data_IF_710419640355
#
_entry.id   IF_710419640355
#
_cell.length_a   1.000
_cell.length_b   1.000
_cell.length_c   1.000
_cell.angle_alpha   90.00
_cell.angle_beta   90.00
_cell.angle_gamma   90.00
#
_symmetry.space_group_name_H-M   'P 1'
#
loop_
_entity.id
_entity.type
_entity.pdbx_description
1 polymer ?
#
# COMPACT_ATOMS: atom_id res chain seq x y z
N UNK A 1 -14.64 -22.47 -2.13
CA UNK A 1 -13.21 -21.77 -2.31
C UNK A 1 -12.47 -21.82 -1.26
N UNK A 2 -11.87 -22.42 -0.85
CA UNK A 2 -10.88 -22.21 0.44
C UNK A 2 -10.27 -20.78 0.37
N UNK A 3 -10.37 -20.13 1.16
CA UNK A 3 -9.80 -18.73 0.79
C UNK A 3 -7.99 -18.52 0.59
N UNK A 4 -7.71 -18.40 -0.56
CA UNK A 4 -6.01 -18.68 -0.70
C UNK A 4 -5.42 -17.66 0.33
N UNK A 5 -5.63 -16.76 0.81
CA UNK A 5 -5.49 -15.80 1.96
C UNK A 5 -5.50 -16.40 3.57
N UNK A 6 -6.62 -17.43 4.04
CA UNK A 6 -6.23 -18.00 4.82
C UNK A 6 -5.72 -19.07 4.58
N UNK A 7 -5.43 -19.92 3.98
CA UNK A 7 -4.02 -20.75 3.92
C UNK A 7 -2.60 -19.95 4.03
N UNK A 8 -2.72 -18.99 3.62
CA UNK A 8 -0.89 -18.13 3.55
C UNK A 8 -1.10 -17.50 5.15
N UNK A 9 -2.28 -17.15 5.70
CA UNK A 9 -2.27 -16.48 7.02
C UNK A 9 -1.41 -16.89 7.68
N UNK A 10 -0.71 -17.73 8.04
CA UNK A 10 0.07 -17.99 8.67
C UNK A 10 1.49 -18.17 8.36
N UNK A 11 1.73 -17.67 6.88
CA UNK A 11 3.07 -17.69 7.00
C UNK A 11 3.51 -16.15 6.62
N UNK A 12 2.30 -15.88 5.81
CA UNK A 12 2.28 -13.96 6.37
C UNK A 12 3.21 -13.29 7.32
N UNK A 13 1.92 -14.07 8.58
CA UNK A 13 2.44 -13.86 10.08
C UNK A 13 3.70 -14.08 10.15
N UNK A 14 3.83 -14.96 10.03
CA UNK A 14 5.68 -15.52 10.35
C UNK A 14 6.58 -14.54 9.76
N UNK A 15 6.66 -14.11 8.42
CA UNK A 15 7.11 -13.35 7.88
C UNK A 15 7.14 -12.15 8.27
N UNK A 16 6.23 -11.55 8.54
CA UNK A 16 5.85 -9.76 9.27
C UNK A 16 6.28 -10.08 10.74
N UNK A 17 6.12 -11.10 11.64
CA UNK A 17 6.99 -11.30 13.04
C UNK A 17 7.98 -10.83 12.75
N UNK A 18 8.83 -11.75 11.97
CA UNK A 18 10.38 -12.02 11.96
C UNK A 18 10.98 -10.20 11.18
N UNK A 19 10.17 -10.17 10.25
CA UNK A 19 10.78 -8.73 9.76
C UNK A 19 10.58 -7.90 10.91
N UNK A 20 9.67 -7.13 11.95
CA UNK A 20 9.52 -6.60 12.65
C UNK A 20 10.60 -6.85 13.80
N UNK A 21 10.87 -7.64 14.09
CA UNK A 21 12.07 -7.97 14.51
C UNK A 21 13.38 -7.78 14.35
N UNK A 22 13.90 -8.01 13.06
CA UNK A 22 15.35 -7.77 12.56
C UNK A 22 15.66 -6.52 11.96
N UNK A 23 16.66 -5.57 13.04
CA UNK A 23 17.48 -4.70 13.03
C UNK A 23 18.40 -4.49 11.66
N UNK A 24 19.00 -5.43 10.78
CA UNK A 24 19.83 -5.54 9.77
C UNK A 24 20.02 -6.47 8.97
N UNK A 25 20.11 -6.16 7.96
CA UNK A 25 20.51 -4.41 7.54
C UNK A 25 19.55 -3.63 7.47
N UNK A 26 19.47 -2.34 7.14
CA UNK A 26 18.69 -1.37 7.18
C UNK A 26 18.63 -0.45 6.14
N UNK A 27 18.32 -0.07 5.40
CA UNK A 27 18.50 1.51 4.75
C UNK A 27 17.53 2.70 4.80
N UNK A 28 18.56 3.35 5.66
CA UNK A 28 17.95 4.35 6.88
C UNK A 28 17.14 5.35 6.72
N UNK A 29 17.63 5.89 5.18
CA UNK A 29 16.69 7.19 4.54
C UNK A 29 17.30 8.27 5.42
N UNK A 30 17.85 8.34 6.30
CA UNK A 30 18.28 9.42 7.30
C UNK A 30 19.28 10.24 6.77
N UNK A 31 19.37 11.84 6.09
CA UNK A 31 20.38 12.48 5.81
C UNK A 31 20.98 12.64 7.17
N UNK A 32 22.66 12.14 7.65
CA UNK A 32 23.39 12.26 8.11
C UNK A 32 23.83 14.39 8.01
N UNK A 33 23.41 14.67 9.61
CA UNK A 33 23.71 16.36 9.08
C UNK A 33 25.18 17.00 9.79
N UNK A 34 25.39 15.88 10.46
CA UNK A 34 27.03 16.18 10.98
C UNK A 34 27.95 14.95 10.85
N UNK A 35 29.24 14.99 11.70
CA UNK A 35 29.84 13.56 12.45
C UNK A 35 29.65 13.18 13.53
N UNK A 36 28.31 13.34 14.01
CA UNK A 36 28.12 12.84 14.99
C UNK A 36 26.28 12.00 15.21
N UNK A 37 25.83 12.22 13.39
CA UNK A 37 24.72 12.10 13.62
C UNK A 37 24.87 11.36 12.96
N UNK A 38 25.43 9.70 13.69
CA UNK A 38 25.55 8.27 12.96
C UNK A 38 24.45 7.46 14.28
N UNK A 39 23.73 7.13 13.93
CA UNK A 39 22.45 6.72 14.88
C UNK A 39 22.27 5.28 14.15
N UNK A 40 22.16 4.04 15.25
CA UNK A 40 21.80 2.65 14.67
C UNK A 40 19.68 2.63 14.37
N UNK A 41 19.60 2.17 13.97
CA UNK A 41 17.92 1.82 13.35
C UNK A 41 17.14 2.14 14.42
N UNK A 42 17.60 1.40 15.25
CA UNK A 42 16.04 1.11 16.64
C UNK A 42 16.21 2.56 17.25
N UNK A 43 17.34 3.67 17.36
CA UNK A 43 17.53 4.33 18.03
C UNK A 43 16.98 5.85 16.95
N UNK A 44 16.79 5.67 16.13
CA UNK A 44 16.34 6.47 15.23
C UNK A 44 14.93 6.58 15.05
N UNK A 45 14.63 4.95 15.03
CA UNK A 45 13.30 4.35 14.92
C UNK A 45 12.90 3.26 15.42
N UNK A 46 12.43 3.33 17.31
CA UNK A 46 12.47 2.30 18.09
C UNK A 46 11.06 1.52 17.47
N UNK A 47 10.10 2.24 16.74
CA UNK A 47 8.57 0.97 16.77
C UNK A 47 9.11 0.57 15.48
N UNK A 48 9.50 1.34 14.16
CA UNK A 48 10.09 0.98 13.04
C UNK A 48 11.30 0.52 12.68
N UNK A 49 12.88 0.22 13.40
CA UNK A 49 13.85 -0.11 12.97
C UNK A 49 13.78 -1.20 12.73
N UNK A 50 12.63 -2.25 13.12
CA UNK A 50 12.94 -3.40 12.42
C UNK A 50 12.52 -4.05 11.30
N UNK A 51 13.14 -3.30 10.17
CA UNK A 51 12.83 -4.43 8.38
C UNK A 51 14.27 -4.14 7.84
N UNK A 52 13.64 -3.83 6.57
CA UNK A 52 15.32 -3.34 5.71
C UNK A 52 14.77 -1.50 5.93
N UNK A 53 13.99 -1.31 5.82
CA UNK A 53 13.61 0.09 6.09
C UNK A 53 12.73 0.69 6.79
N UNK A 54 12.67 2.07 7.07
CA UNK A 54 10.99 1.93 7.70
C UNK A 54 9.86 2.03 7.30
N UNK A 55 9.32 2.48 5.93
CA UNK A 55 7.75 1.97 5.64
C UNK A 55 7.68 0.12 5.91
N UNK A 56 8.26 0.10 5.25
CA UNK A 56 8.60 -1.74 5.39
C UNK A 56 8.10 -2.12 6.81
N UNK A 57 9.02 -2.11 7.49
CA UNK A 57 8.41 -1.89 9.06
C UNK A 57 7.21 -1.83 9.51
N UNK A 58 6.67 -0.59 8.95
CA UNK A 58 5.05 -0.29 8.72
C UNK A 58 4.17 -1.03 8.22
N UNK A 59 4.20 -1.91 7.00
CA UNK A 59 3.53 -2.14 6.50
C UNK A 59 3.23 -3.73 7.01
N UNK A 60 4.53 -4.13 7.59
CA UNK A 60 4.29 -5.35 8.32
C UNK A 60 3.36 -5.16 9.69
N UNK A 61 3.57 -3.96 10.33
CA UNK A 61 2.75 -3.83 11.68
C UNK A 61 1.13 -4.20 10.91
N UNK A 62 0.89 -2.97 9.69
CA UNK A 62 -0.09 -2.92 9.10
C UNK A 62 -0.89 -4.29 9.06
N UNK A 63 0.25 -5.22 8.41
CA UNK A 63 -0.09 -6.79 8.03
C UNK A 63 -0.72 -7.68 9.29
N UNK A 64 0.22 -7.55 10.16
CA UNK A 64 -0.22 -7.99 11.20
C UNK A 64 -1.76 -7.82 12.00
N UNK A 65 -2.12 -6.56 12.08
CA UNK A 65 -3.36 -6.03 12.41
C UNK A 65 -4.37 -6.19 12.02
N UNK A 66 -4.15 -6.31 10.67
CA UNK A 66 -5.04 -6.85 9.61
C UNK A 66 -5.46 -8.52 9.62
N UNK A 67 -3.98 -9.46 10.34
CA UNK A 67 -4.63 -10.44 10.34
C UNK A 67 -4.89 -11.06 11.54
N UNK A 68 -4.43 -10.11 12.22
CA UNK A 68 -5.18 -10.26 13.82
C UNK A 68 -7.06 -9.90 13.80
N UNK A 69 -7.39 -9.34 13.00
CA UNK A 69 -8.69 -8.79 12.46
C UNK A 69 -9.64 -9.77 11.81
N UNK A 70 -8.99 -10.17 10.66
CA UNK A 70 -9.41 -11.73 9.28
C UNK A 70 -9.70 -12.36 9.93
N UNK A 71 -8.47 -12.72 10.10
CA UNK A 71 -7.85 -14.42 9.91
C UNK A 71 -7.26 -14.75 11.58
N UNK A 72 -8.13 -14.50 12.31
CA UNK A 72 -7.46 -14.85 14.09
C UNK A 72 -7.45 -16.05 14.09
N UNK A 73 -8.31 -16.86 13.38
CA UNK A 73 -8.42 -18.44 13.57
C UNK A 73 -6.95 -19.27 13.27
N UNK A 74 -5.91 -18.23 12.09
CA UNK A 74 -5.33 -18.96 11.37
C UNK A 74 -3.88 -18.74 11.90
N UNK A 75 -3.56 -17.59 12.82
CA UNK A 75 -2.46 -17.23 13.67
C UNK A 75 -2.29 -17.50 14.43
N UNK A 76 -1.15 -17.69 14.99
CA UNK A 76 -1.33 -17.06 16.68
C UNK A 76 -1.44 -15.61 16.64
N UNK A 77 -2.38 -15.29 17.58
CA UNK A 77 -2.77 -14.12 17.72
C UNK A 77 -1.91 -13.22 18.72
N UNK A 78 -1.92 -14.12 20.00
CA UNK A 78 -1.47 -13.83 21.37
C UNK A 78 -0.04 -13.37 20.96
N UNK A 79 0.97 -14.11 20.47
CA UNK A 79 2.50 -13.76 20.24
C UNK A 79 2.31 -12.76 19.18
N UNK A 80 1.08 -12.82 18.07
CA UNK A 80 1.07 -11.20 17.53
C UNK A 80 1.03 -9.78 18.06
N UNK A 81 -0.18 -10.17 18.79
CA UNK A 81 -0.09 -8.95 20.14
C UNK A 81 1.14 -8.68 20.58
N UNK A 82 1.44 -9.43 21.55
CA UNK A 82 2.55 -9.65 22.43
C UNK A 82 4.04 -8.38 21.78
N UNK A 83 4.22 -9.15 20.09
CA UNK A 83 5.24 -8.38 19.45
C UNK A 83 4.80 -6.76 19.25
N UNK A 84 3.31 -6.70 18.48
CA UNK A 84 2.88 -5.24 18.64
C UNK A 84 3.09 -4.30 19.72
N UNK A 85 2.48 -5.36 20.87
CA UNK A 85 3.02 -4.58 22.36
C UNK A 85 4.31 -3.84 22.48
N UNK A 86 5.07 -4.16 22.11
CA UNK A 86 6.76 -4.66 22.05
C UNK A 86 7.14 -3.13 21.53
N UNK A 87 6.36 -2.82 20.30
CA UNK A 87 6.85 -2.12 19.11
C UNK A 87 6.09 -0.56 19.70
N UNK A 88 4.80 -0.97 19.23
CA UNK A 88 3.98 -0.13 19.10
C UNK A 88 3.49 0.68 20.81
N UNK A 89 4.42 1.17 20.93
CA UNK A 89 4.49 1.47 22.39
C UNK A 89 4.26 3.25 22.43
N UNK A 90 3.74 4.04 23.66
CA UNK A 90 3.26 5.03 23.50
C UNK A 90 4.65 6.13 23.79
N UNK A 91 5.90 5.74 23.87
CA UNK A 91 7.27 6.27 24.11
C UNK A 91 7.89 6.21 22.25
N UNK A 92 7.75 5.10 21.64
CA UNK A 92 8.34 4.47 20.65
C UNK A 92 7.62 5.21 19.33
N UNK A 93 6.35 5.46 19.58
CA UNK A 93 5.84 6.10 18.24
C UNK A 93 5.64 7.82 18.44
N UNK A 94 5.70 8.42 19.71
CA UNK A 94 6.50 9.75 19.36
C UNK A 94 7.77 10.35 19.18
N UNK A 95 8.84 9.39 19.55
CA UNK A 95 9.94 9.22 18.75
C UNK A 95 9.96 9.28 17.58
N UNK A 96 8.62 8.33 16.68
CA UNK A 96 8.97 8.37 15.34
C UNK A 96 8.39 9.96 14.94
N UNK A 97 7.66 10.17 15.38
CA UNK A 97 6.54 11.33 15.15
C UNK A 97 7.10 12.63 15.25
N UNK A 98 7.92 12.77 15.76
CA UNK A 98 8.97 13.94 16.37
C UNK A 98 9.89 14.02 15.12
N UNK A 99 10.28 12.07 14.73
CA UNK A 99 11.29 12.72 13.80
C UNK A 99 10.69 12.72 12.40
N UNK A 100 9.61 12.20 12.12
CA UNK A 100 8.60 13.18 10.88
C UNK A 100 8.46 14.57 11.01
N UNK A 101 8.32 14.96 11.83
CA UNK A 101 8.02 16.88 12.46
C UNK A 101 9.41 17.23 12.06
N UNK A 102 10.21 16.83 12.30
CA UNK A 102 11.50 17.11 12.36
C UNK A 102 12.27 17.45 11.23
N UNK A 103 11.77 16.28 10.09
CA UNK A 103 12.78 15.76 8.83
C UNK A 103 11.16 15.38 7.95
N UNK A 104 10.58 16.73 7.60
CA UNK A 104 9.49 16.41 6.44
C UNK A 104 9.85 16.04 5.50
N UNK A 105 10.71 15.69 4.92
CA UNK A 105 10.85 15.06 3.37
C UNK A 105 11.36 13.35 3.78
N UNK A 106 11.36 13.00 4.75
CA UNK A 106 11.60 11.70 5.04
C UNK A 106 10.00 10.76 4.83
N UNK A 107 10.67 9.78 4.15
CA UNK A 107 9.30 8.69 4.00
C UNK A 107 8.22 9.72 2.90
N UNK A 108 8.30 10.60 2.56
CA UNK A 108 7.15 11.40 1.53
C UNK A 108 7.40 11.17 -0.02
N UNK A 109 5.93 10.58 0.01
CA UNK A 109 4.23 10.30 0.20
C UNK A 109 4.37 8.68 0.65
N UNK A 110 5.39 7.59 0.52
CA UNK A 110 5.28 6.36 0.60
C UNK A 110 4.87 6.04 1.95
N UNK A 111 5.39 6.21 2.80
CA UNK A 111 5.54 5.42 4.25
C UNK A 111 5.07 6.75 4.81
N UNK A 112 4.32 7.73 4.91
CA UNK A 112 3.16 8.42 5.32
C UNK A 112 2.23 7.68 5.17
N UNK A 113 1.77 7.74 4.06
CA UNK A 113 0.28 6.73 3.36
C UNK A 113 0.25 5.74 4.06
N UNK A 114 1.61 4.88 4.56
CA UNK A 114 1.26 3.83 4.79
C UNK A 114 1.11 3.86 6.42
N UNK A 115 1.81 4.57 7.22
CA UNK A 115 2.05 5.09 8.59
C UNK A 115 0.42 5.30 9.15
N UNK A 116 -0.20 6.53 8.16
CA UNK A 116 -1.92 6.71 8.45
C UNK A 116 -2.76 5.92 8.07
N UNK A 117 -2.06 4.68 7.29
CA UNK A 117 -3.09 3.37 7.59
C UNK A 117 -2.84 2.52 8.00
N UNK A 118 -1.56 2.43 8.81
CA UNK A 118 -1.47 1.58 9.88
C UNK A 118 -2.45 2.06 11.30
N UNK A 119 -2.54 3.28 11.67
CA UNK A 119 -3.19 4.22 12.34
C UNK A 119 -4.90 4.03 12.59
N UNK A 120 -5.05 3.71 10.99
CA UNK A 120 -6.72 3.63 10.60
C UNK A 120 -7.07 2.08 10.95
N UNK A 121 -6.15 1.34 10.44
CA UNK A 121 -6.69 -0.19 10.81
C UNK A 121 -6.35 -0.44 12.58
N UNK A 122 -5.79 -0.06 12.91
CA UNK A 122 -5.39 -0.39 14.70
C UNK A 122 -6.90 0.45 15.14
N UNK A 123 -7.53 1.35 14.51
CA UNK A 123 -9.14 1.69 15.14
C UNK A 123 -9.92 0.92 15.47
N UNK A 124 -9.95 0.49 13.94
CA UNK A 124 -10.49 -1.05 13.84
C UNK A 124 -10.75 -2.30 14.13
N UNK A 125 -9.41 -2.65 14.93
CA UNK A 125 -9.05 -3.53 15.69
C UNK A 125 -9.84 -3.98 16.92
N UNK A 126 -10.69 -5.03 16.98
CA UNK A 126 -11.70 -4.95 18.04
C UNK A 126 -10.12 -5.36 19.77
N UNK A 127 -9.38 -5.45 19.68
CA UNK A 127 -8.07 -5.36 20.65
C UNK A 127 -7.21 -4.15 20.11
N UNK A 128 -7.40 -3.17 19.18
CA UNK A 128 -6.02 -2.43 19.03
C UNK A 128 -6.62 -1.31 19.47
N UNK A 129 -7.67 -0.75 20.74
CA UNK A 129 -7.35 0.86 21.07
C UNK A 129 -6.15 0.75 21.97
N UNK A 130 -5.69 0.32 22.65
CA UNK A 130 -4.16 0.48 22.66
C UNK A 130 -2.90 0.88 21.61
N UNK A 131 -3.30 0.26 21.21
CA UNK A 131 -2.35 0.91 19.55
C UNK A 131 -3.15 1.51 18.63
N UNK A 132 -4.25 2.23 18.35
CA UNK A 132 -4.58 3.46 18.49
C UNK A 132 -4.16 4.59 19.12
N UNK A 133 -4.70 4.28 20.35
CA UNK A 133 -4.09 5.22 21.38
C UNK A 133 -2.55 5.57 20.98
N UNK A 134 -1.79 5.11 21.09
CA UNK A 134 -0.30 4.64 20.88
C UNK A 134 0.09 5.52 19.78
N UNK A 135 -0.51 4.98 18.22
CA UNK A 135 -0.42 5.43 16.88
C UNK A 135 -1.28 7.07 16.40
N UNK A 136 -2.10 7.71 17.56
CA UNK A 136 -2.77 9.13 17.18
C UNK A 136 -1.44 10.14 16.82
N UNK A 137 -0.51 10.14 17.62
CA UNK A 137 0.87 11.34 17.48
C UNK A 137 1.03 11.45 15.98
N UNK A 138 1.51 9.68 15.23
CA UNK A 138 1.63 9.82 14.11
C UNK A 138 0.88 9.83 13.11
N UNK A 139 -0.31 9.34 13.27
CA UNK A 139 -1.72 9.75 12.29
C UNK A 139 -1.51 11.47 12.34
N UNK A 140 -1.81 11.91 13.50
CA UNK A 140 -1.71 13.88 13.55
C UNK A 140 -0.62 14.36 12.37
N UNK A 141 0.83 13.74 13.06
CA UNK A 141 1.88 14.57 12.29
C UNK A 141 1.56 13.87 10.71
N UNK A 142 1.01 13.11 10.22
CA UNK A 142 1.13 12.73 9.24
C UNK A 142 0.25 13.30 8.42
N UNK A 143 -0.78 13.99 8.60
CA UNK A 143 -1.89 14.80 8.10
C UNK A 143 -1.32 15.68 8.47
N UNK A 144 -1.10 16.25 9.18
CA UNK A 144 -0.36 17.99 9.09
C UNK A 144 0.36 17.87 7.92
N UNK A 145 1.34 17.30 8.08
CA UNK A 145 2.50 16.75 6.69
C UNK A 145 1.48 16.91 5.28
N UNK A 146 1.28 15.89 5.64
CA UNK A 146 0.18 15.45 4.33
C UNK A 146 -0.38 16.69 3.72
N UNK A 147 -1.06 17.43 4.36
CA UNK A 147 -1.87 18.81 3.94
C UNK A 147 -1.07 19.80 3.47
N UNK A 148 0.80 20.20 4.07
CA UNK A 148 0.91 20.88 4.28
C UNK A 148 1.71 20.82 2.79
N UNK A 149 1.95 19.16 2.61
CA UNK A 149 2.94 18.74 0.92
C UNK A 149 1.50 19.08 0.07
N UNK A 150 0.08 18.59 0.21
CA UNK A 150 -0.48 18.55 -0.65
C UNK A 150 -0.68 20.40 -1.30
N UNK A 151 -0.82 21.06 -0.26
CA UNK A 151 -1.10 22.93 -1.02
C UNK A 151 0.28 23.25 -1.50
N UNK A 152 1.10 22.28 -1.46
CA UNK A 152 2.88 23.03 -2.24
C UNK A 152 3.14 22.39 -3.54
N UNK A 153 2.35 21.21 -3.26
CA UNK A 153 3.02 20.18 -4.38
C UNK A 153 2.12 20.86 -6.09
N UNK A 154 3.08 20.65 -6.68
CA UNK A 154 2.90 21.22 -8.19
C UNK A 154 1.77 20.42 -9.15
N UNK A 155 2.47 19.28 -9.40
CA UNK A 155 2.10 18.41 -10.18
C UNK A 155 2.50 16.69 -9.34
N UNK A 156 1.59 15.41 -10.42
CA UNK A 156 1.68 14.58 -9.62
C UNK A 156 3.33 13.61 -10.23
N UNK A 157 3.49 12.93 -9.34
CA UNK A 157 4.60 12.18 -9.85
C UNK A 157 3.95 10.48 -10.25
N UNK A 158 4.24 9.81 -11.41
CA UNK A 158 3.99 8.94 -11.63
C UNK A 158 4.52 7.65 -11.86
N UNK A 159 5.92 7.65 -10.88
CA UNK A 159 6.52 6.53 -11.16
C UNK A 159 6.30 5.30 -10.64
N UNK A 160 6.09 4.25 -11.18
CA UNK A 160 6.18 2.90 -10.51
C UNK A 160 6.77 2.37 -9.17
N UNK A 161 6.98 3.32 -8.45
CA UNK A 161 7.97 3.17 -7.22
C UNK A 161 7.41 4.01 -6.03
N UNK A 162 7.99 4.11 -5.16
CA UNK A 162 7.97 4.98 -3.81
C UNK A 162 7.04 6.10 -3.95
N UNK A 163 7.69 6.98 -5.21
CA UNK A 163 7.24 8.23 -5.07
C UNK A 163 5.72 8.66 -6.22
N UNK A 164 5.12 7.23 -6.15
CA UNK A 164 3.98 7.13 -6.82
C UNK A 164 2.81 8.11 -6.39
N UNK A 165 2.06 9.30 -6.78
CA UNK A 165 1.30 9.92 -5.77
C UNK A 165 0.06 9.28 -6.32
N UNK A 166 -0.63 8.69 -7.00
CA UNK A 166 -2.11 8.30 -6.59
C UNK A 166 -2.29 7.04 -6.27
N UNK A 167 -0.68 6.08 -5.76
CA UNK A 167 -1.33 5.38 -4.94
C UNK A 167 -0.96 5.56 -3.36
N UNK A 168 -0.45 6.64 -3.18
CA UNK A 168 0.05 7.61 -1.21
C UNK A 168 -1.71 8.50 -1.04
N UNK A 169 -2.12 8.99 -2.25
CA UNK A 169 -3.15 9.61 -1.88
C UNK A 169 -4.20 8.14 -1.79
N UNK A 170 -4.20 7.19 -2.07
CA UNK A 170 -5.07 6.09 -2.42
C UNK A 170 -5.08 5.87 -0.63
N UNK A 171 -4.26 5.58 -0.23
CA UNK A 171 -4.03 4.89 1.17
C UNK A 171 -4.55 6.26 2.43
N UNK A 172 -3.85 7.27 1.98
CA UNK A 172 -4.79 8.44 2.61
C UNK A 172 -6.00 8.85 2.89
N UNK A 173 -6.48 8.34 1.38
CA UNK A 173 -8.16 8.33 1.49
C UNK A 173 -9.25 7.26 2.61
N UNK A 174 -7.93 6.39 2.01
CA UNK A 174 -8.75 5.55 2.69
C UNK A 174 -8.85 5.45 3.77
N UNK A 175 -7.76 5.64 4.70
CA UNK A 175 -7.23 5.92 5.99
C UNK A 175 -8.06 7.31 6.67
N UNK A 176 -8.22 8.18 5.81
CA UNK A 176 -8.60 9.08 6.61
C UNK A 176 -10.39 9.37 6.25
N UNK A 177 -10.99 8.40 5.19
CA UNK A 177 -12.04 8.16 5.83
C UNK A 177 -12.96 7.04 6.66
N UNK A 178 -11.45 6.31 7.07
CA UNK A 178 -11.74 5.17 7.88
C UNK A 178 -12.07 6.33 9.74
N UNK A 179 -11.18 7.08 9.49
CA UNK A 179 -10.87 7.99 10.96
C UNK A 179 -11.58 8.97 11.21
N UNK A 180 -12.09 9.55 9.96
CA UNK A 180 -13.00 10.60 10.07
C UNK A 180 -12.47 12.35 10.09
N UNK A 181 -11.37 11.68 9.07
CA UNK A 181 -10.42 13.09 9.12
C UNK A 181 -10.88 13.74 7.46
N UNK A 182 -11.87 14.48 7.69
CA UNK A 182 -12.63 15.29 6.70
C UNK A 182 -11.72 15.99 5.57
N UNK A 183 -10.84 16.77 6.74
CA UNK A 183 -10.01 17.67 6.21
C UNK A 183 -8.91 17.41 4.72
N UNK A 184 -8.48 16.46 5.41
CA UNK A 184 -7.19 15.44 4.73
C UNK A 184 -8.13 14.82 3.66
N UNK A 185 -9.19 13.80 3.59
CA UNK A 185 -9.79 13.45 2.64
C UNK A 185 -10.24 14.05 1.72
N UNK A 186 -11.07 15.20 1.43
CA UNK A 186 -10.98 16.20 0.82
C UNK A 186 -10.32 17.14 0.45
N UNK A 187 -9.08 17.57 0.99
CA UNK A 187 -8.01 17.69 0.45
C UNK A 187 -7.17 17.01 -0.72
N UNK A 188 -7.40 15.18 -0.22
CA UNK A 188 -6.73 14.29 -1.46
C UNK A 188 -7.83 14.45 -2.64
N UNK A 189 -9.16 14.55 -2.32
CA UNK A 189 -9.81 14.18 -3.51
C UNK A 189 -9.79 15.50 -4.17
N UNK A 190 -9.71 16.90 -3.94
CA UNK A 190 -9.27 18.14 -4.60
C UNK A 190 -8.65 17.39 -5.33
N UNK A 191 -7.39 17.39 -4.48
CA UNK A 191 -5.54 16.92 -5.56
C UNK A 191 -6.09 15.65 -6.57
N UNK A 192 -6.69 14.88 -5.82
CA UNK A 192 -6.73 13.69 -7.04
C UNK A 192 -7.39 14.19 -8.42
N UNK A 193 -8.73 14.87 -8.38
CA UNK A 193 -9.36 15.12 -8.97
C UNK A 193 -8.65 16.55 -9.77
N UNK A 194 -8.29 17.91 -9.59
CA UNK A 194 -7.12 18.84 -9.90
C UNK A 194 -6.06 17.89 -10.95
N UNK A 195 -5.67 16.79 -10.36
CA UNK A 195 -4.31 15.65 -11.09
C UNK A 195 -4.35 15.50 -12.39
N UNK A 196 -5.70 14.48 -12.11
CA UNK A 196 -5.73 13.11 -13.05
C UNK A 196 -6.94 13.36 -13.49
N UNK A 197 -8.49 13.81 -13.35
CA UNK A 197 -9.48 13.83 -13.88
C UNK A 197 -9.32 14.20 -15.43
N UNK A 198 -8.08 15.51 -15.86
CA UNK A 198 -8.45 15.39 -16.85
C UNK A 198 -7.27 14.44 -17.98
N UNK A 199 -6.97 13.25 -17.68
CA UNK A 199 -5.92 12.52 -18.15
C UNK A 199 -6.55 11.49 -19.15
N UNK A 200 -5.66 11.28 -20.24
CA UNK A 200 -6.25 10.57 -21.41
C UNK A 200 -4.98 9.61 -21.76
N UNK A 201 -5.48 9.09 -22.74
CA UNK A 201 -5.05 7.65 -23.72
C UNK A 201 -3.46 7.40 -23.03
N UNK A 202 -3.34 7.30 -21.65
CA UNK A 202 -2.43 6.46 -20.73
C UNK A 202 -1.74 5.26 -21.89
N UNK A 203 -0.26 5.77 -21.78
CA UNK A 203 0.59 4.72 -22.36
C UNK A 203 0.47 3.65 -22.05
N UNK A 204 -0.26 2.53 -21.57
CA UNK A 204 0.11 1.18 -20.48
C UNK A 204 1.29 0.50 -20.98
N UNK A 205 1.40 0.57 -22.29
CA UNK A 205 2.38 -0.12 -23.18
C UNK A 205 3.54 -0.01 -22.87
N UNK A 206 3.73 1.18 -21.87
CA UNK A 206 5.54 1.48 -21.54
C UNK A 206 5.86 1.24 -20.40
N UNK A 207 4.97 0.22 -20.03
CA UNK A 207 5.13 -0.28 -18.11
C UNK A 207 5.24 -1.66 -18.66
N UNK A 208 6.14 -2.43 -17.38
CA UNK A 208 7.13 -1.84 -16.61
C UNK A 208 7.73 -0.95 -16.77
N UNK A 209 8.53 0.12 -15.76
CA UNK A 209 10.37 -0.15 -15.81
C UNK A 209 10.52 -1.39 -15.43
N UNK A 210 12.20 -1.57 -15.70
CA UNK A 210 12.85 -2.71 -14.85
C UNK A 210 12.79 -2.57 -13.68
N UNK A 211 12.15 -1.90 -12.50
CA UNK A 211 12.15 -2.03 -10.79
C UNK A 211 11.22 -1.23 -10.28
N UNK A 212 9.97 -1.20 -11.37
CA UNK A 212 8.30 -0.83 -11.18
C UNK A 212 8.26 -1.99 -9.62
N UNK A 213 7.45 -1.50 -8.97
CA UNK A 213 6.51 -2.37 -8.10
C UNK A 213 5.47 -1.89 -7.78
N UNK A 214 4.67 -1.28 -8.47
CA UNK A 214 2.95 -0.35 -8.90
C UNK A 214 2.95 -0.15 -10.59
N UNK A 215 2.38 -0.24 -11.07
CA UNK A 215 1.90 0.30 -12.31
C UNK A 215 0.98 1.82 -12.40
N UNK A 216 2.01 2.27 -12.80
CA UNK A 216 1.80 3.58 -12.30
C UNK A 216 -0.05 3.90 -13.27
N UNK A 217 -0.25 3.59 -14.19
CA UNK A 217 -1.68 3.88 -14.55
C UNK A 217 -2.75 3.16 -14.13
N UNK A 218 -2.30 1.94 -13.16
CA UNK A 218 -3.40 1.37 -12.99
C UNK A 218 -3.60 2.13 -10.97
N UNK A 219 -2.64 2.61 -10.85
CA UNK A 219 -2.74 3.41 -9.27
C UNK A 219 -3.36 4.52 -9.96
N UNK A 220 -3.61 4.94 -10.82
CA UNK A 220 -4.32 6.11 -11.10
C UNK A 220 -5.49 6.11 -11.18
N UNK A 221 -6.31 4.91 -11.89
CA UNK A 221 -7.37 4.41 -12.16
C UNK A 221 -7.96 4.04 -10.32
N UNK A 222 -7.19 3.46 -10.11
CA UNK A 222 -7.58 3.09 -8.29
C UNK A 222 -7.58 4.18 -7.37
N UNK A 223 -6.65 5.45 -7.37
CA UNK A 223 -7.44 6.39 -7.21
C UNK A 223 -8.70 7.10 -7.80
N UNK A 224 -8.87 7.51 -8.95
CA UNK A 224 -9.71 8.14 -9.18
C UNK A 224 -11.39 7.24 -9.39
N UNK A 225 -11.22 5.71 -9.05
CA UNK A 225 -12.95 5.26 -8.77
C UNK A 225 -13.19 5.40 -7.21
N UNK A 226 -12.19 6.00 -6.54
CA UNK A 226 -12.45 6.36 -5.42
C UNK A 226 -13.23 7.70 -4.80
N UNK A 227 -12.19 8.45 -6.07
CA UNK A 227 -12.90 10.06 -5.92
C UNK A 227 -14.02 10.40 -7.37
N UNK A 228 -14.00 9.86 -8.40
CA UNK A 228 -15.58 10.04 -8.88
C UNK A 228 -16.94 9.52 -8.49
N UNK A 229 -17.76 10.37 -8.98
CA UNK A 229 -18.60 9.67 -8.99
C UNK A 229 -18.86 7.94 -9.53
N UNK A 230 -19.81 7.51 -9.06
CA UNK A 230 -19.96 5.69 -9.90
C UNK A 230 -20.46 5.73 -11.06
N UNK A 231 -21.02 6.94 -11.59
CA UNK A 231 -21.54 6.78 -12.91
C UNK A 231 -20.42 7.67 -14.04
N UNK A 232 -19.47 8.27 -13.31
CA UNK A 232 -18.50 8.74 -13.93
C UNK A 232 -17.60 7.99 -14.62
N UNK A 233 -17.11 7.26 -13.61
CA UNK A 233 -15.77 6.40 -13.46
C UNK A 233 -15.35 5.66 -14.77
N UNK A 234 -17.06 4.74 -15.29
CA UNK A 234 -16.21 3.89 -16.32
C UNK A 234 -16.40 4.59 -17.36
N UNK A 235 -16.80 5.42 -17.70
CA UNK A 235 -16.67 6.31 -19.22
C UNK A 235 -15.38 7.10 -18.70
N UNK A 236 -14.67 7.51 -18.02
CA UNK A 236 -13.39 8.26 -17.58
C UNK A 236 -12.37 7.27 -18.18
N UNK A 237 -12.49 5.76 -17.37
CA UNK A 237 -11.65 4.69 -17.25
C UNK A 237 -11.13 4.19 -18.95
N UNK A 238 -12.33 4.82 -19.40
CA UNK A 238 -12.34 4.13 -21.34
C UNK A 238 -11.57 5.49 -21.90
N UNK A 239 -11.83 6.53 -21.69
CA UNK A 239 -10.82 7.71 -22.10
C UNK A 239 -8.95 8.00 -21.40
N UNK A 240 -8.64 7.24 -20.32
CA UNK A 240 -7.74 7.11 -19.68
C UNK A 240 -7.27 5.64 -20.09
N UNK A 241 -7.60 4.30 -20.30
CA UNK A 241 -7.22 3.37 -20.63
C UNK A 241 -7.73 2.68 -22.40
N UNK A 242 -7.47 3.30 -22.93
CA UNK A 242 -8.67 3.08 -24.47
C UNK A 242 -8.05 1.37 -24.94
N UNK A 243 -8.89 0.73 -25.11
CA UNK A 243 -8.73 -0.67 -25.62
C UNK A 243 -7.67 -1.08 -26.55
N UNK A 244 -6.50 -1.95 -26.02
CA UNK A 244 -5.99 -1.86 -27.40
C UNK A 244 -5.91 -2.45 -28.59
N UNK A 245 -5.50 -2.53 -29.11
CA UNK A 245 -5.48 -2.62 -30.85
C UNK A 245 -6.12 -4.20 -31.08
N UNK A 246 -6.08 -4.77 -31.40
CA UNK A 246 -6.86 -6.26 -31.42
C UNK A 246 -5.77 -7.39 -31.84
N UNK A 247 -4.42 -6.66 -32.31
CA UNK A 247 -3.45 -7.48 -33.05
C UNK A 247 -2.51 -7.93 -31.96
N UNK A 248 -2.70 -7.67 -30.21
CA UNK A 248 -1.56 -7.85 -29.91
C UNK A 248 -1.76 -8.74 -28.94
N UNK A 249 -2.80 -9.23 -28.65
CA UNK A 249 -2.98 -10.84 -27.52
C UNK A 249 -2.66 -10.58 -26.31
N UNK A 250 -2.70 -9.13 -25.61
CA UNK A 250 -2.43 -8.39 -24.36
C UNK A 250 -3.37 -7.98 -24.24
N UNK A 251 -4.16 -8.60 -22.93
CA UNK A 251 -5.57 -7.45 -22.25
C UNK A 251 -5.06 -6.19 -21.92
N UNK A 252 -5.30 -5.60 -21.96
CA UNK A 252 -4.80 -3.82 -22.01
C UNK A 252 -3.06 -3.44 -21.91
N UNK A 253 -2.49 -4.59 -23.13
CA UNK A 253 -1.10 -4.07 -23.29
C UNK A 253 -0.50 -4.18 -21.83
N UNK A 254 -0.99 -5.00 -20.94
CA UNK A 254 0.00 -5.01 -19.79
C UNK A 254 0.89 -6.35 -19.73
N UNK A 255 2.09 -6.17 -20.43
CA UNK A 255 3.31 -7.27 -20.18
C UNK A 255 3.06 -7.87 -19.08
N UNK A 256 3.35 -8.91 -18.84
CA UNK A 256 4.23 -9.94 -17.57
C UNK A 256 5.63 -9.50 -17.73
N UNK A 257 6.31 -9.11 -16.52
CA UNK A 257 7.94 -9.15 -16.35
C UNK A 257 8.55 -10.12 -15.73
N UNK A 258 9.33 -10.98 -15.57
CA UNK A 258 9.78 -11.61 -14.38
C UNK A 258 11.01 -11.30 -14.33
N UNK A 259 11.92 -11.02 -12.90
CA UNK A 259 13.02 -10.17 -12.39
C UNK A 259 13.92 -11.55 -13.32
N UNK A 260 14.85 -11.21 -13.98
CA UNK A 260 16.04 -12.16 -14.59
C UNK A 260 16.96 -12.79 -13.27
N UNK A 261 17.29 -11.29 -12.18
CA UNK A 261 17.97 -11.94 -11.12
C UNK A 261 16.96 -11.71 -9.89
N UNK A 262 16.17 -12.79 -9.16
CA UNK A 262 15.55 -12.90 -8.11
C UNK A 262 16.33 -12.13 -7.30
N UNK A 263 17.41 -12.42 -6.74
CA UNK A 263 18.42 -11.89 -5.74
C UNK A 263 18.92 -10.35 -5.74
N UNK A 264 18.40 -9.60 -6.87
CA UNK A 264 18.72 -8.27 -6.60
C UNK A 264 17.46 -7.30 -6.35
N UNK A 265 17.60 -6.62 -5.06
CA UNK A 265 16.64 -5.85 -4.47
C UNK A 265 16.01 -4.92 -5.38
N UNK A 266 16.40 -4.32 -6.36
CA UNK A 266 15.06 -3.52 -7.33
C UNK A 266 14.22 -4.44 -8.37
N UNK A 267 14.97 -5.74 -9.03
CA UNK A 267 14.44 -6.49 -9.91
C UNK A 267 13.37 -7.44 -8.62
N UNK A 268 13.49 -7.69 -7.72
CA UNK A 268 12.60 -8.19 -6.37
C UNK A 268 11.03 -7.88 -7.12
N UNK A 269 10.81 -5.60 -6.88
CA UNK A 269 9.96 -5.49 -7.11
C UNK A 269 9.26 -5.88 -8.27
N UNK A 270 9.13 -6.40 -9.34
CA UNK A 270 8.41 -6.73 -10.12
C UNK A 270 7.55 -7.80 -9.78
N UNK A 271 7.98 -9.14 -8.54
CA UNK A 271 6.87 -9.37 -7.75
C UNK A 271 5.94 -8.62 -7.31
N UNK A 272 6.65 -7.70 -6.33
CA UNK A 272 5.20 -6.64 -5.91
C UNK A 272 4.45 -6.10 -6.73
N UNK A 273 4.61 -5.54 -8.21
CA UNK A 273 4.40 -5.51 -9.58
C UNK A 273 3.16 -6.44 -9.67
N UNK A 274 3.08 -7.22 -10.03
CA UNK A 274 2.37 -8.36 -10.10
C UNK A 274 0.86 -8.20 -8.98
N UNK A 275 1.46 -8.33 -7.91
CA UNK A 275 0.91 -8.07 -6.44
C UNK A 275 0.21 -6.87 -6.50
N UNK A 276 0.40 -6.05 -6.67
CA UNK A 276 -0.09 -4.82 -6.93
C UNK A 276 -1.19 -4.34 -8.00
N UNK A 277 -0.60 -4.94 -8.97
CA UNK A 277 -1.65 -4.58 -10.27
C UNK A 277 -2.47 -5.91 -9.88
N UNK A 278 -2.70 -6.95 -9.48
CA UNK A 278 -3.65 -7.85 -9.05
C UNK A 278 -4.79 -7.23 -8.30
N UNK A 279 -4.13 -6.69 -7.17
CA UNK A 279 -5.00 -5.87 -6.18
C UNK A 279 -5.73 -5.06 -7.15
N UNK A 280 -4.94 -3.66 -8.21
CA UNK A 280 -5.79 -3.11 -8.16
C UNK A 280 -6.73 -3.37 -9.33
N UNK A 281 -6.53 -4.31 -10.49
CA UNK A 281 -7.26 -4.80 -11.45
C UNK A 281 -8.74 -5.45 -10.72
N UNK A 282 -8.43 -6.09 -9.47
CA UNK A 282 -9.74 -6.65 -8.94
C UNK A 282 -10.82 -5.74 -8.60
N UNK A 283 -10.08 -4.69 -8.12
CA UNK A 283 -10.51 -3.44 -7.55
C UNK A 283 -11.27 -2.57 -8.60
N UNK A 284 -10.68 -2.05 -10.02
CA UNK A 284 -11.21 -1.34 -10.85
C UNK A 284 -12.16 -3.07 -11.16
N UNK A 285 -12.24 -3.91 -11.45
CA UNK A 285 -13.18 -5.20 -12.07
C UNK A 285 -14.71 -4.71 -10.87
N UNK A 286 -14.59 -4.75 -9.67
CA UNK A 286 -15.64 -4.25 -9.04
C UNK A 286 -16.31 -3.20 -9.04
N UNK A 287 -15.68 -2.19 -9.40
CA UNK A 287 -15.90 -0.28 -9.14
C UNK A 287 -16.78 -0.54 -10.76
N UNK A 288 -16.94 -1.63 -11.57
CA UNK A 288 -17.56 -1.33 -13.08
C UNK A 288 -18.89 -1.90 -12.93
N UNK A 289 -20.08 -1.43 -13.82
CA UNK A 289 -21.28 -2.06 -13.79
C UNK A 289 -21.13 -3.19 -13.84
N UNK A 290 -22.28 -3.73 -13.49
CA UNK A 290 -22.57 -4.82 -13.64
C UNK A 290 -23.16 -5.75 -15.45
N UNK A 291 -22.49 -6.42 -16.06
CA UNK A 291 -22.20 -6.69 -17.78
C UNK A 291 -21.26 -5.77 -18.39
N UNK A 292 -20.25 -5.03 -17.64
CA UNK A 292 -19.35 -4.37 -18.36
C UNK A 292 -18.13 -5.08 -18.77
N UNK A 293 -17.85 -5.51 -19.96
CA UNK A 293 -17.06 -6.89 -20.39
C UNK A 293 -15.85 -6.14 -19.70
N UNK A 294 -15.47 -5.38 -19.41
CA UNK A 294 -13.83 -5.05 -18.68
C UNK A 294 -13.74 -5.88 -17.65
N UNK A 295 -14.69 -6.20 -17.24
CA UNK A 295 -14.46 -6.82 -15.42
C UNK A 295 -14.63 -8.08 -15.63
N UNK A 296 -14.68 -8.99 -16.68
CA UNK A 296 -14.06 -10.06 -16.75
C UNK A 296 -12.86 -10.07 -17.26
N UNK A 297 -12.11 -9.41 -18.15
CA UNK A 297 -10.94 -9.06 -18.51
C UNK A 297 -10.25 -9.01 -17.67
N UNK A 298 -10.38 -7.63 -16.54
CA UNK A 298 -9.50 -7.36 -15.56
C UNK A 298 -9.39 -8.86 -14.25
N UNK A 299 -10.28 -9.31 -14.18
CA UNK A 299 -10.17 -10.63 -13.00
C UNK A 299 -9.51 -11.81 -13.61
N UNK A 300 -9.57 -11.93 -14.44
CA UNK A 300 -8.89 -12.78 -15.70
C UNK A 300 -6.93 -12.53 -15.39
N UNK A 301 -7.00 -11.31 -15.45
CA UNK A 301 -5.72 -10.50 -15.00
C UNK A 301 -5.01 -10.65 -14.42
N UNK A 302 -6.21 -10.26 -13.35
CA UNK A 302 -5.91 -9.96 -11.78
C UNK A 302 -4.90 -11.70 -11.21
N UNK A 303 -5.54 -12.39 -11.23
CA UNK A 303 -5.61 -13.92 -11.05
C UNK A 303 -4.17 -14.82 -12.17
N UNK A 304 -3.66 -14.18 -13.11
CA UNK A 304 -2.79 -14.61 -14.16
C UNK A 304 -1.36 -14.09 -13.51
N UNK A 305 -1.73 -12.69 -12.56
CA UNK A 305 -0.58 -11.68 -11.82
C UNK A 305 -0.81 -12.15 -10.84
N UNK A 306 -1.68 -13.08 -10.16
CA UNK A 306 -1.55 -13.42 -8.85
C UNK A 306 -0.61 -14.92 -8.84
N UNK A 307 -1.01 -15.30 -9.31
CA UNK A 307 -0.33 -16.57 -10.12
C UNK A 307 1.02 -17.07 -10.41
N UNK A 308 1.16 -16.13 -10.88
CA UNK A 308 2.80 -15.67 -11.34
C UNK A 308 3.77 -15.34 -10.42
N UNK A 309 2.96 -14.22 -9.23
CA UNK A 309 4.05 -13.84 -8.17
C UNK A 309 3.61 -14.47 -6.74
N UNK A 310 3.03 -15.20 -6.57
CA UNK A 310 2.19 -15.63 -5.02
C UNK A 310 3.85 -16.20 -4.36
N UNK A 311 3.89 -17.11 -5.80
CA UNK A 311 5.33 -18.60 -5.30
C UNK A 311 6.75 -17.73 -4.71
N UNK A 312 7.19 -16.24 -5.10
CA UNK A 312 8.19 -15.83 -4.71
C UNK A 312 8.10 -15.04 -3.02
N UNK A 313 6.65 -15.09 -2.02
CA UNK A 313 6.67 -15.58 -0.54
C UNK A 313 7.12 -16.53 0.11
N UNK A 314 7.78 -17.40 -0.83
CA UNK A 314 8.28 -18.50 -0.32
C UNK A 314 9.86 -18.53 -0.27
N UNK A 315 10.27 -17.29 -1.23
CA UNK A 315 11.96 -17.11 -1.06
C UNK A 315 12.50 -16.56 0.20
N UNK A 316 13.43 -17.04 0.74
CA UNK A 316 14.53 -17.06 2.17
C UNK A 316 15.04 -15.62 1.90
N UNK A 317 14.79 -14.68 0.37
CA UNK A 317 15.50 -13.60 0.42
C UNK A 317 14.74 -12.53 1.21
N UNK A 318 15.73 -11.75 2.41
CA UNK A 318 15.25 -10.93 3.22
C UNK A 318 14.55 -9.24 2.47
N UNK A 319 15.59 -9.23 1.27
CA UNK A 319 15.31 -7.87 0.10
C UNK A 319 14.26 -8.18 -0.23
N UNK A 320 13.52 -9.48 -0.58
CA UNK A 320 11.76 -9.72 -1.23
C UNK A 320 11.11 -9.85 -0.28
N UNK A 321 11.38 -10.83 0.93
CA UNK A 321 10.26 -11.13 1.93
C UNK A 321 9.80 -10.15 2.95
N UNK A 322 11.20 -8.83 3.18
CA UNK A 322 10.87 -7.64 3.76
C UNK A 322 9.36 -6.86 3.55
N UNK A 323 8.67 -6.70 2.72
CA UNK A 323 7.69 -6.19 2.25
C UNK A 323 6.40 -6.41 1.63
N UNK A 324 7.27 -7.75 0.76
CA UNK A 324 5.80 -8.87 -0.20
C UNK A 324 4.93 -9.15 0.32
N UNK A 325 4.93 -9.60 1.42
CA UNK A 325 3.62 -10.19 1.97
C UNK A 325 2.43 -9.40 2.37
N UNK A 326 2.90 -7.76 2.53
CA UNK A 326 1.69 -6.88 2.73
C UNK A 326 0.94 -6.74 1.22
N UNK A 327 1.77 -7.08 0.31
CA UNK A 327 1.30 -6.84 -1.18
C UNK A 327 0.68 -8.10 -2.01
N UNK A 328 1.10 -9.50 -1.14
CA UNK A 328 0.21 -10.27 -1.11
C UNK A 328 -1.32 -10.14 -0.71
N UNK A 329 -1.32 -9.65 1.10
CA UNK A 329 -2.37 -10.00 1.37
C UNK A 329 -3.30 -8.77 0.23
N UNK A 330 -3.00 -7.48 -0.09
CA UNK A 330 -3.51 -6.74 -0.63
C UNK A 330 -4.44 -7.32 -1.61
N UNK A 331 -3.64 -8.13 -2.48
CA UNK A 331 -3.73 -8.82 -4.10
C UNK A 331 -4.71 -9.74 -3.86
N UNK A 332 -5.29 -10.64 -2.56
CA UNK A 332 -5.59 -11.50 -2.29
C UNK A 332 -6.80 -11.27 -1.01
N UNK A 333 -7.24 -10.12 -0.42
CA UNK A 333 -8.29 -9.78 -0.06
C UNK A 333 -9.50 -9.36 -0.84
N UNK A 334 -10.47 -10.05 -0.61
CA UNK A 334 -11.46 -9.02 -0.87
C UNK A 334 -11.98 -7.72 -0.25
N UNK A 335 -11.01 -7.02 0.81
CA UNK A 335 -11.26 -5.80 1.37
C UNK A 335 -9.83 -5.05 2.08
N UNK A 336 -9.26 -5.09 0.65
CA UNK A 336 -7.61 -4.92 0.97
C UNK A 336 -7.42 -3.25 1.60
N UNK A 337 -8.60 -2.56 1.49
CA UNK A 337 -8.55 -0.80 1.86
C UNK A 337 -9.78 -0.32 1.83
N UNK A 338 -11.23 -1.03 1.81
CA UNK A 338 -12.50 -0.31 2.44
C UNK A 338 -12.53 -0.45 3.95
N UNK A 339 -12.28 0.63 4.66
CA UNK A 339 -12.90 0.56 6.16
C UNK A 339 -14.93 0.64 5.84
N UNK A 340 -15.11 -0.42 5.19
CA UNK A 340 -16.87 -1.05 5.14
C UNK A 340 -17.27 -0.47 3.76
N UNK A 341 -18.04 -1.40 3.19
CA UNK A 341 -19.25 -0.86 2.12
C UNK A 341 -20.26 -1.08 3.13
N UNK A 342 -20.62 -0.02 3.63
CA UNK A 342 -21.85 0.62 3.87
C UNK A 342 -22.48 1.53 2.84
N UNK A 343 -22.30 0.87 1.48
CA UNK A 343 -23.53 1.66 0.47
C UNK A 343 -24.16 0.00 0.36
N UNK A 344 -24.62 -0.48 0.94
CA UNK A 344 -25.27 -1.30 0.58
C UNK A 344 -27.26 -0.87 1.11
N UNK A 345 -27.51 0.01 -0.15
CA UNK A 345 -28.85 -0.54 -0.19
C UNK A 345 -29.71 1.39 0.32
N UNK A 346 -29.80 1.97 -0.32
CA UNK A 346 -31.36 2.68 -0.49
C UNK A 346 -32.27 2.43 -1.67
N UNK A 347 -33.11 1.42 -2.27
CA UNK A 347 -33.94 1.42 -3.42
C UNK A 347 -33.77 2.14 -4.08
#
# INVERSE_FOLDING_TARGET
MTDRLATLARMLAATAMHNIRTEFPYASGHVTAGPDDAWRPRRLHPAFGGAYDWHSCVHMHWLLIRLCTDYPQWIDVDAVRAALDETLTPAAIRTEADYLGSHPEFERPYGWAWAYLLAAVADRCPAGARWSAALAPLADTVSSLALGWLDRTPAPVRHGTHGNTAFALSLLLDGALARGDDALADRVRDRAIGWYRGDRDYPIGWEPSGQDFLSAGLCEADLLRRVLPAGEFPAWLTHFLPPAPPARNEPLGLRPVVPLDPGDGQQSHLYGLGLSRAWQLRALAAALPAGDPRAASFRTLAEAETQRCIGALRDDSFLTAHWLASFAYLALSDDPGTVGSEQKGTR
#
